data_IF_057434528016
#
_entry.id   IF_057434528016
#
_cell.length_a   1.000
_cell.length_b   1.000
_cell.length_c   1.000
_cell.angle_alpha   90.00
_cell.angle_beta   90.00
_cell.angle_gamma   90.00
#
_symmetry.space_group_name_H-M   'P 1'
#
loop_
_entity.id
_entity.type
_entity.pdbx_description
1 polymer ?
#
# COMPACT_ATOMS: atom_id res chain seq x y z
N UNK A 1 19.43 -2.01 39.27
CA UNK A 1 20.03 -0.93 39.82
C UNK A 1 20.76 -1.12 38.91
N UNK A 2 20.20 0.02 37.57
CA UNK A 2 21.24 0.44 36.87
C UNK A 2 22.28 1.81 36.88
N UNK A 3 23.66 1.30 36.85
CA UNK A 3 24.82 2.16 37.61
C UNK A 3 25.12 3.56 36.71
N UNK A 4 25.28 4.45 37.37
CA UNK A 4 25.50 5.49 37.41
C UNK A 4 26.42 5.91 36.04
N UNK A 5 27.14 4.56 35.84
CA UNK A 5 28.16 4.75 34.74
C UNK A 5 28.11 4.49 33.50
N UNK A 6 26.35 2.99 33.35
CA UNK A 6 26.19 2.88 32.20
C UNK A 6 25.09 4.07 31.73
N UNK A 7 24.22 5.46 32.97
CA UNK A 7 23.69 5.92 32.38
C UNK A 7 24.58 6.93 31.69
N UNK A 8 25.66 7.14 31.88
CA UNK A 8 27.17 8.18 31.03
C UNK A 8 26.81 7.46 29.89
N UNK A 9 27.32 6.04 29.73
CA UNK A 9 27.43 5.72 28.87
C UNK A 9 26.55 5.68 27.35
N UNK A 10 25.66 5.54 27.89
CA UNK A 10 24.25 5.34 26.87
C UNK A 10 23.79 6.86 26.53
N UNK A 11 24.82 8.10 27.29
CA UNK A 11 24.24 9.53 26.99
C UNK A 11 25.43 10.01 26.01
N UNK A 12 26.55 9.05 26.11
CA UNK A 12 27.68 9.60 25.14
C UNK A 12 27.40 8.84 23.57
N UNK A 13 26.57 6.96 23.77
CA UNK A 13 26.67 6.46 22.69
C UNK A 13 25.03 7.09 22.01
N UNK A 14 24.60 7.58 22.62
CA UNK A 14 23.20 8.98 22.36
C UNK A 14 23.57 10.01 21.59
N UNK A 15 24.46 10.64 22.20
CA UNK A 15 25.29 11.69 21.16
C UNK A 15 25.92 11.63 20.03
N UNK A 16 27.15 10.69 20.11
CA UNK A 16 27.29 10.16 18.91
C UNK A 16 26.77 9.93 17.84
N UNK A 17 25.59 8.81 17.84
CA UNK A 17 24.71 8.91 17.18
C UNK A 17 24.14 9.49 16.48
N UNK A 18 23.29 10.63 17.46
CA UNK A 18 22.62 12.01 16.42
C UNK A 18 24.09 12.82 16.09
N UNK A 19 25.21 12.79 16.51
CA UNK A 19 26.10 13.75 16.02
C UNK A 19 26.23 13.08 14.67
N UNK A 20 26.86 11.40 14.55
CA UNK A 20 27.18 10.73 13.35
C UNK A 20 26.10 10.90 12.22
N UNK A 21 24.57 11.08 12.71
CA UNK A 21 23.84 10.72 11.82
C UNK A 21 22.68 11.55 11.47
N UNK A 22 23.18 12.96 11.82
CA UNK A 22 21.70 14.03 11.77
C UNK A 22 23.17 15.00 11.51
N UNK A 23 23.49 15.50 12.40
CA UNK A 23 24.89 16.79 12.07
C UNK A 23 25.97 16.45 11.46
N UNK A 24 26.76 15.61 11.49
CA UNK A 24 27.70 15.67 10.26
C UNK A 24 26.97 15.34 8.80
N UNK A 25 26.23 14.53 8.16
CA UNK A 25 25.79 14.71 6.93
C UNK A 25 24.72 16.04 7.10
N UNK A 26 24.25 16.56 8.00
CA UNK A 26 23.61 18.15 7.82
C UNK A 26 25.18 18.99 7.62
N UNK A 27 26.23 19.28 8.00
CA UNK A 27 26.93 20.03 7.90
C UNK A 27 27.92 19.82 6.58
N UNK A 28 27.76 18.18 6.08
CA UNK A 28 28.75 18.06 5.27
C UNK A 28 28.54 18.44 3.82
N UNK A 29 27.09 18.15 3.70
CA UNK A 29 26.00 18.22 2.49
C UNK A 29 26.65 18.49 1.12
N UNK A 30 27.47 17.22 1.00
CA UNK A 30 28.15 16.79 -0.29
C UNK A 30 27.82 17.27 -1.61
N UNK A 31 26.73 17.41 -1.99
CA UNK A 31 25.67 17.90 -3.31
C UNK A 31 24.53 19.03 -3.14
N UNK A 32 25.23 20.25 -1.82
CA UNK A 32 24.81 21.51 -1.99
C UNK A 32 22.99 21.46 -1.51
N UNK A 33 22.61 20.45 -1.26
CA UNK A 33 21.00 20.55 -1.72
C UNK A 33 20.66 21.36 -0.61
N UNK A 34 20.57 21.72 0.69
CA UNK A 34 20.38 22.37 0.93
C UNK A 34 20.47 23.99 0.50
N UNK A 35 21.38 24.31 -0.09
CA UNK A 35 21.63 25.70 -1.05
C UNK A 35 20.86 25.96 -2.06
N UNK A 36 20.76 24.77 -2.86
CA UNK A 36 20.19 24.44 -3.76
C UNK A 36 18.52 24.66 -4.21
N UNK A 37 18.27 23.80 -3.01
CA UNK A 37 16.96 23.42 -3.41
C UNK A 37 16.21 23.81 -2.09
N UNK A 38 15.22 24.81 -2.29
CA UNK A 38 14.64 25.13 -1.31
C UNK A 38 13.95 24.33 -0.40
N UNK A 39 13.18 24.29 1.25
CA UNK A 39 12.24 23.40 1.74
C UNK A 39 12.12 23.69 3.07
N UNK A 40 11.40 23.06 3.89
CA UNK A 40 10.94 22.95 5.29
C UNK A 40 12.35 22.82 5.28
N UNK A 41 12.53 23.56 6.93
CA UNK A 41 13.84 23.48 7.98
C UNK A 41 14.65 22.09 8.48
N UNK A 42 13.09 21.59 9.04
CA UNK A 42 13.42 19.89 9.55
C UNK A 42 13.62 19.08 8.40
N UNK A 43 12.74 19.06 7.26
CA UNK A 43 13.39 18.23 6.49
C UNK A 43 14.72 18.16 5.87
N UNK A 44 15.41 19.37 6.19
CA UNK A 44 17.17 19.64 6.21
C UNK A 44 17.65 18.35 6.89
N UNK A 45 16.93 18.92 8.15
CA UNK A 45 17.78 17.87 9.59
C UNK A 45 17.69 16.40 8.95
N UNK A 46 16.00 15.99 9.09
CA UNK A 46 15.76 14.22 9.31
C UNK A 46 14.38 13.72 8.40
N UNK A 47 14.46 12.76 7.76
CA UNK A 47 13.11 12.36 7.38
C UNK A 47 12.61 11.98 8.72
N UNK A 48 12.67 12.20 9.69
CA UNK A 48 11.00 12.28 10.71
C UNK A 48 9.91 13.25 10.17
N UNK A 49 10.70 14.60 9.80
CA UNK A 49 9.91 15.48 9.09
C UNK A 49 8.71 14.97 8.17
N UNK A 50 9.33 14.21 7.01
CA UNK A 50 8.30 13.44 5.80
C UNK A 50 8.28 12.35 6.41
N UNK A 51 8.62 11.63 7.09
CA UNK A 51 7.61 9.73 8.22
C UNK A 51 6.28 11.11 8.95
N UNK A 52 6.09 12.15 9.71
CA UNK A 52 5.31 12.87 10.18
C UNK A 52 4.55 13.05 9.05
N UNK A 53 4.46 13.83 8.43
CA UNK A 53 3.37 14.03 6.95
C UNK A 53 3.13 12.55 6.84
N UNK A 54 3.31 11.86 5.96
CA UNK A 54 2.83 10.24 5.45
C UNK A 54 1.87 10.23 6.35
N UNK A 55 2.51 10.15 7.83
CA UNK A 55 1.41 9.64 9.19
C UNK A 55 0.16 10.37 8.91
N UNK A 56 0.68 11.67 8.73
CA UNK A 56 -0.59 12.44 8.69
C UNK A 56 -1.73 11.95 7.69
N UNK A 57 -1.75 11.28 6.86
CA UNK A 57 -2.33 11.03 5.66
C UNK A 57 -2.57 12.17 4.75
N UNK A 58 -2.06 13.53 4.99
CA UNK A 58 -1.91 15.01 3.73
C UNK A 58 -0.63 14.44 3.29
N UNK A 59 0.15 13.58 3.21
CA UNK A 59 1.32 14.10 2.43
C UNK A 59 1.31 14.72 1.04
N UNK A 60 0.16 14.37 -0.09
CA UNK A 60 -0.17 14.98 -0.96
C UNK A 60 -0.19 16.36 -1.09
N UNK A 61 -0.97 16.29 -0.20
CA UNK A 61 -1.55 17.84 -0.27
C UNK A 61 -0.34 18.86 0.30
N UNK A 62 0.25 18.43 1.77
CA UNK A 62 1.08 19.15 1.97
C UNK A 62 2.24 19.67 0.88
N UNK A 63 2.64 18.19 0.24
CA UNK A 63 4.28 18.50 -1.21
C UNK A 63 3.08 19.28 -2.28
N UNK A 64 1.72 19.58 -2.38
CA UNK A 64 1.55 19.72 -3.55
C UNK A 64 1.71 21.68 -2.71
N UNK A 65 1.22 21.62 -1.72
CA UNK A 65 1.21 23.37 -1.04
C UNK A 65 2.55 23.74 -1.03
N UNK A 66 3.61 22.65 -0.98
CA UNK A 66 5.32 23.43 -1.28
C UNK A 66 5.63 23.64 -1.91
N UNK A 67 5.11 22.88 -3.29
CA UNK A 67 5.33 23.40 -4.63
C UNK A 67 5.05 24.44 -4.81
N UNK A 68 3.67 25.12 -4.33
CA UNK A 68 3.03 26.23 -4.46
C UNK A 68 4.20 27.42 -3.82
N UNK A 69 4.69 27.01 -2.62
CA UNK A 69 5.54 27.85 -2.36
C UNK A 69 7.07 28.27 -2.50
N UNK A 70 7.71 27.05 -3.17
CA UNK A 70 9.21 26.99 -3.17
C UNK A 70 10.00 26.58 -4.46
N UNK A 71 8.60 26.24 -5.59
CA UNK A 71 8.84 26.33 -6.60
C UNK A 71 9.21 24.51 -7.21
N UNK A 72 9.22 24.29 -8.18
CA UNK A 72 9.40 22.94 -8.88
C UNK A 72 10.39 21.99 -8.37
N UNK A 73 11.29 22.49 -7.63
CA UNK A 73 12.35 21.66 -6.97
C UNK A 73 12.37 21.82 -5.30
N UNK A 74 11.48 20.44 -4.68
CA UNK A 74 11.37 21.09 -3.14
C UNK A 74 12.15 20.13 -2.31
N UNK A 75 13.25 20.48 -1.29
CA UNK A 75 14.04 19.46 -0.38
C UNK A 75 13.11 18.99 0.58
N UNK A 76 12.46 17.81 0.61
CA UNK A 76 11.44 16.57 1.50
C UNK A 76 12.05 16.17 2.28
N UNK A 77 13.56 15.27 2.52
CA UNK A 77 14.41 15.11 3.10
C UNK A 77 15.85 15.81 3.35
N UNK A 78 17.02 14.99 4.31
CA UNK A 78 18.19 15.04 3.68
C UNK A 78 18.93 14.95 2.47
N UNK A 79 18.36 13.73 1.88
CA UNK A 79 18.34 13.73 0.55
C UNK A 79 17.52 12.89 0.20
N UNK A 80 16.35 13.55 -0.20
CA UNK A 80 15.05 13.62 -1.04
C UNK A 80 14.77 15.24 -1.20
N UNK A 81 14.81 14.75 -2.65
CA UNK A 81 14.39 16.31 -3.69
C UNK A 81 12.76 15.79 -4.46
N UNK A 82 11.87 16.17 -4.10
CA UNK A 82 10.47 15.96 -4.91
C UNK A 82 11.02 17.26 -5.59
N UNK A 83 10.12 16.84 -7.26
CA UNK A 83 10.35 17.43 -8.15
C UNK A 83 8.73 17.34 -9.15
N UNK A 84 8.26 19.04 -9.71
CA UNK A 84 7.72 19.07 -10.21
C UNK A 84 7.44 19.58 -11.43
N UNK A 85 8.30 19.15 -11.98
CA UNK A 85 8.78 19.23 -13.74
C UNK A 85 8.31 18.73 -14.50
N UNK A 86 7.68 19.05 -15.88
CA UNK A 86 7.56 17.88 -17.01
C UNK A 86 8.94 17.65 -17.56
N UNK A 87 9.71 18.80 -17.71
CA UNK A 87 11.36 18.06 -18.21
C UNK A 87 12.01 17.19 -17.70
N UNK A 88 11.52 16.76 -16.18
CA UNK A 88 12.22 16.14 -15.72
C UNK A 88 11.76 14.38 -16.08
N UNK A 89 11.04 13.90 -16.93
CA UNK A 89 10.13 12.68 -16.86
C UNK A 89 11.17 11.88 -17.70
N UNK A 90 11.82 12.43 -18.67
CA UNK A 90 12.27 11.61 -19.70
C UNK A 90 13.96 11.14 -18.81
N UNK A 91 14.43 12.48 -17.84
CA UNK A 91 15.59 12.43 -17.20
C UNK A 91 15.55 10.86 -15.78
N UNK A 92 14.13 11.61 -15.00
CA UNK A 92 14.12 10.01 -14.04
C UNK A 92 13.56 8.67 -14.31
N UNK A 93 12.63 9.25 -15.54
CA UNK A 93 11.82 7.54 -15.63
C UNK A 93 12.58 7.00 -17.31
N UNK A 94 13.09 7.39 -18.05
CA UNK A 94 13.69 6.88 -19.15
C UNK A 94 14.70 5.62 -18.59
N UNK A 95 15.46 5.64 -19.25
CA UNK A 95 16.80 4.18 -19.01
C UNK A 95 18.11 4.52 -17.72
N UNK A 96 18.04 5.78 -17.80
CA UNK A 96 19.39 6.62 -17.17
C UNK A 96 19.26 5.55 -15.33
N UNK A 97 18.12 6.15 -14.37
CA UNK A 97 18.28 6.25 -13.15
C UNK A 97 17.79 5.09 -12.73
N UNK A 98 18.40 4.20 -11.60
CA UNK A 98 18.18 3.18 -10.70
C UNK A 98 16.70 3.80 -9.36
N UNK A 99 16.02 2.95 -9.07
CA UNK A 99 15.08 2.51 -8.40
C UNK A 99 16.02 2.91 -6.74
N UNK A 100 15.07 3.89 -5.62
CA UNK A 100 16.13 4.02 -4.30
C UNK A 100 16.05 3.33 -3.52
N UNK A 101 16.87 3.26 -2.65
CA UNK A 101 16.31 2.43 -1.57
C UNK A 101 15.29 2.12 -0.61
N UNK A 102 14.14 3.36 -0.57
CA UNK A 102 12.81 3.63 -0.45
C UNK A 102 12.04 2.15 -0.98
N UNK A 103 12.07 1.52 -2.05
CA UNK A 103 11.40 0.29 -2.64
C UNK A 103 12.07 -0.90 -1.70
N UNK A 104 12.97 -0.94 -1.04
CA UNK A 104 13.50 -2.06 0.01
C UNK A 104 12.53 -2.23 1.37
N UNK A 105 12.38 -1.19 1.41
CA UNK A 105 10.99 -0.79 2.61
C UNK A 105 9.45 -2.47 1.84
N UNK A 106 9.39 -2.33 0.90
CA UNK A 106 8.74 -3.20 0.54
C UNK A 106 8.95 -4.78 -0.18
N UNK A 107 10.16 -5.09 0.77
CA UNK A 107 10.43 -6.00 0.55
C UNK A 107 9.87 -7.00 1.56
N UNK A 108 8.82 -8.37 1.26
CA UNK A 108 8.14 -8.41 1.72
C UNK A 108 9.08 -10.51 2.80
N UNK A 109 10.23 -10.52 1.29
CA UNK A 109 10.12 -12.46 1.90
C UNK A 109 11.88 -12.07 1.19
N UNK A 110 13.05 -13.00 1.09
CA UNK A 110 13.85 -13.02 1.09
C UNK A 110 14.35 -12.17 -0.46
N UNK A 111 13.74 -12.25 -1.41
CA UNK A 111 13.64 -11.98 -2.57
C UNK A 111 13.07 -10.52 -2.68
N UNK A 112 13.17 -9.72 -3.69
CA UNK A 112 12.42 -8.81 -4.41
C UNK A 112 11.37 -9.34 -5.18
N UNK A 113 10.14 -8.41 -5.38
CA UNK A 113 9.36 -8.82 -6.40
C UNK A 113 9.62 -7.73 -7.64
N UNK A 114 8.39 -8.15 -8.45
CA UNK A 114 8.82 -7.16 -9.74
C UNK A 114 8.59 -5.39 -9.56
N UNK A 115 7.60 -5.21 -8.16
CA UNK A 115 8.05 -3.61 -7.92
C UNK A 115 9.09 -2.90 -7.11
N UNK A 116 9.56 -4.27 -6.20
CA UNK A 116 11.00 -3.40 -5.20
C UNK A 116 12.01 -3.88 -6.15
N UNK A 117 12.13 -4.67 -7.37
CA UNK A 117 13.69 -4.69 -7.73
C UNK A 117 13.68 -3.58 -8.47
N UNK A 118 15.40 -3.20 -8.19
CA UNK A 118 16.46 -1.93 -8.15
C UNK A 118 17.12 -2.24 -9.25
N UNK A 119 17.37 -3.82 -9.66
CA UNK A 119 18.67 -4.16 -10.98
C UNK A 119 17.58 -4.33 -11.70
N UNK A 120 18.31 -3.64 -12.92
CA UNK A 120 17.32 -3.99 -14.13
C UNK A 120 17.48 -4.89 -15.02
N UNK A 121 18.12 -5.87 -14.79
CA UNK A 121 18.58 -7.33 -15.38
C UNK A 121 17.32 -8.30 -14.89
N UNK A 122 17.54 -8.60 -13.67
CA UNK A 122 16.47 -8.97 -12.73
C UNK A 122 15.02 -8.41 -13.13
N UNK A 123 14.68 -7.08 -12.66
CA UNK A 123 13.37 -6.43 -13.09
C UNK A 123 13.14 -6.96 -14.52
N UNK A 124 13.61 -7.11 -15.35
CA UNK A 124 13.63 -6.56 -16.80
C UNK A 124 12.80 -8.60 -17.42
N UNK A 125 13.92 -9.46 -16.48
CA UNK A 125 13.50 -10.93 -16.33
C UNK A 125 12.32 -10.82 -15.65
N UNK A 126 11.99 -10.52 -14.42
CA UNK A 126 10.27 -10.79 -13.56
C UNK A 126 9.73 -9.74 -14.91
N UNK A 127 9.28 -8.78 -15.18
CA UNK A 127 8.43 -7.99 -16.38
C UNK A 127 8.17 -8.76 -17.19
N UNK A 128 9.30 -9.67 -17.94
CA UNK A 128 9.38 -10.94 -19.38
C UNK A 128 8.19 -12.08 -18.50
N UNK A 129 8.72 -12.29 -17.49
CA UNK A 129 7.71 -13.70 -17.15
C UNK A 129 6.26 -13.16 -16.66
N UNK A 130 5.50 -12.01 -16.65
CA UNK A 130 4.16 -11.61 -16.18
C UNK A 130 3.74 -10.56 -17.97
N UNK A 131 4.36 -10.41 -18.09
CA UNK A 131 4.27 -9.20 -19.27
C UNK A 131 2.78 -9.56 -20.35
N UNK A 132 2.62 -11.32 -20.70
CA UNK A 132 1.86 -11.79 -21.54
C UNK A 132 0.16 -11.58 -20.75
N UNK A 133 0.23 -11.91 -19.02
CA UNK A 133 -1.15 -11.74 -19.13
C UNK A 133 -1.76 -10.11 -18.92
N UNK A 134 -0.47 -8.67 -19.48
CA UNK A 134 -1.38 -7.51 -19.22
C UNK A 134 -0.99 -7.28 -20.90
N UNK A 135 -0.84 -8.35 -21.96
CA UNK A 135 -1.04 -7.94 -23.42
C UNK A 135 -2.67 -7.69 -23.64
N UNK A 136 -2.47 -6.97 -24.31
CA UNK A 136 -4.58 -6.67 -25.18
C UNK A 136 -5.11 -7.67 -25.16
N UNK A 137 -5.00 -8.45 -26.05
CA UNK A 137 -5.13 -10.01 -26.24
C UNK A 137 -5.63 -10.22 -24.74
N UNK A 138 -5.24 -10.45 -23.98
CA UNK A 138 -5.35 -11.91 -22.39
C UNK A 138 -5.93 -10.54 -21.48
N UNK A 139 -6.19 -9.27 -21.81
CA UNK A 139 -6.60 -8.05 -21.01
C UNK A 139 -8.03 -8.55 -21.14
N UNK A 140 -8.46 -8.51 -22.43
CA UNK A 140 -9.96 -8.86 -23.10
C UNK A 140 -10.61 -10.15 -22.83
N UNK A 141 -9.64 -10.92 -22.27
CA UNK A 141 -10.36 -12.39 -21.89
C UNK A 141 -10.85 -12.13 -20.26
N UNK A 142 -10.32 -10.63 -19.64
CA UNK A 142 -11.21 -10.97 -18.73
C UNK A 142 -12.14 -10.15 -18.17
N UNK A 143 -12.69 -9.55 -19.05
CA UNK A 143 -13.88 -8.91 -19.52
C UNK A 143 -15.28 -9.58 -19.22
N UNK A 144 -15.21 -11.09 -19.21
CA UNK A 144 -16.68 -11.68 -18.61
C UNK A 144 -16.86 -11.16 -17.24
N UNK A 145 -15.82 -11.64 -16.65
CA UNK A 145 -15.40 -11.63 -14.73
C UNK A 145 -15.71 -9.96 -14.48
N UNK A 146 -14.77 -9.02 -15.05
CA UNK A 146 -14.90 -8.06 -14.68
C UNK A 146 -16.41 -7.65 -14.97
N UNK A 147 -17.18 -7.54 -15.80
CA UNK A 147 -18.62 -8.03 -16.49
C UNK A 147 -19.83 -8.20 -15.17
N UNK A 148 -19.20 -9.38 -14.49
CA UNK A 148 -19.90 -9.97 -13.43
C UNK A 148 -19.77 -9.69 -12.15
N UNK A 149 -18.64 -9.20 -11.90
CA UNK A 149 -18.71 -7.76 -10.61
C UNK A 149 -19.23 -6.82 -10.32
N UNK A 150 -19.36 -5.85 -11.79
CA UNK A 150 -19.95 -4.54 -11.80
C UNK A 150 -21.49 -5.64 -11.91
N UNK A 151 -22.02 -6.51 -12.49
CA UNK A 151 -23.89 -6.71 -12.30
C UNK A 151 -23.61 -7.69 -10.74
N UNK A 152 -22.99 -7.70 -10.14
CA UNK A 152 -23.28 -7.98 -8.80
C UNK A 152 -23.73 -6.31 -7.91
N UNK A 153 -22.73 -5.50 -8.53
CA UNK A 153 -22.79 -4.36 -7.50
C UNK A 153 -24.16 -3.19 -8.01
N UNK A 154 -24.60 -3.53 -9.00
CA UNK A 154 -25.70 -2.88 -9.87
C UNK A 154 -26.82 -3.98 -8.82
N UNK A 155 -26.97 -4.96 -8.83
CA UNK A 155 -27.53 -5.75 -8.11
C UNK A 155 -27.80 -5.33 -6.43
N UNK A 156 -26.94 -5.11 -6.06
CA UNK A 156 -26.84 -4.68 -4.70
C UNK A 156 -27.01 -3.13 -4.36
N UNK A 157 -27.13 -2.33 -5.57
CA UNK A 157 -27.54 -0.62 -5.56
C UNK A 157 -28.98 -0.85 -5.58
N UNK A 158 -29.62 -1.44 -6.58
CA UNK A 158 -31.14 -1.73 -6.73
C UNK A 158 -31.39 -2.34 -5.41
N UNK A 159 -31.12 -4.00 -4.58
CA UNK A 159 -31.42 -4.23 -3.41
C UNK A 159 -31.84 -3.07 -2.59
N UNK A 160 -30.60 -2.54 -1.94
CA UNK A 160 -30.84 -0.89 -1.41
C UNK A 160 -32.10 0.03 -1.86
N UNK A 161 -31.99 0.25 -3.08
CA UNK A 161 -33.03 1.15 -3.40
C UNK A 161 -34.45 0.67 -3.14
N UNK A 162 -34.71 -0.60 -2.85
CA UNK A 162 -35.90 -1.50 -2.50
C UNK A 162 -35.87 -1.37 -1.30
N UNK A 163 -34.59 -1.38 -0.29
CA UNK A 163 -34.69 -1.79 1.36
C UNK A 163 -34.80 -0.39 1.75
N UNK A 164 -34.84 0.36 1.16
CA UNK A 164 -34.61 2.01 1.65
C UNK A 164 -35.85 2.77 1.68
N UNK A 165 -36.84 2.09 -0.01
CA UNK A 165 -38.01 2.51 -0.21
C UNK A 165 -38.96 1.75 1.30
N UNK A 166 -38.72 1.07 1.86
CA UNK A 166 -38.81 0.31 3.34
C UNK A 166 -38.57 1.01 4.67
N UNK A 167 -37.46 2.20 4.40
CA UNK A 167 -36.79 2.70 5.16
C UNK A 167 -36.01 1.83 5.81
N UNK A 168 -35.54 0.68 5.52
CA UNK A 168 -34.47 -0.69 5.98
C UNK A 168 -33.25 0.65 5.89
N UNK A 169 -32.25 0.46 6.54
CA UNK A 169 -30.67 0.96 6.55
C UNK A 169 -29.83 -0.32 6.44
N UNK A 170 -28.44 0.24 6.30
CA UNK A 170 -27.46 -1.28 6.99
C UNK A 170 -26.07 -0.18 6.91
N UNK A 171 -25.45 -1.45 6.66
CA UNK A 171 -23.99 -1.35 6.67
C UNK A 171 -23.24 -0.12 5.75
N UNK A 172 -22.65 1.00 5.38
CA UNK A 172 -22.14 1.78 4.54
C UNK A 172 -23.26 2.49 3.90
N UNK A 173 -24.73 2.54 4.20
CA UNK A 173 -25.53 3.46 4.14
C UNK A 173 -26.57 3.99 4.34
N UNK A 174 -27.48 4.65 4.14
CA UNK A 174 -28.81 4.95 5.36
C UNK A 174 -29.75 5.14 4.27
N UNK A 175 -31.05 5.25 4.37
CA UNK A 175 -32.67 5.01 3.92
C UNK A 175 -32.59 6.44 4.11
N UNK A 176 -32.69 7.35 3.52
CA UNK A 176 -33.88 9.02 3.52
C UNK A 176 -34.69 9.09 2.45
N UNK A 177 -35.79 9.74 2.90
CA UNK A 177 -37.16 10.06 1.90
C UNK A 177 -37.13 8.91 1.28
N UNK A 178 -37.05 7.30 1.71
CA UNK A 178 -37.40 6.65 0.61
C UNK A 178 -36.29 5.98 -0.49
N UNK A 179 -34.88 6.92 -0.02
CA UNK A 179 -33.89 6.84 -1.05
C UNK A 179 -32.82 6.49 -0.19
N UNK A 180 -31.96 5.33 -1.40
CA UNK A 180 -30.43 4.79 -0.77
C UNK A 180 -29.18 5.70 -0.55
N UNK A 181 -29.10 6.17 0.92
CA UNK A 181 -27.95 7.12 0.17
C UNK A 181 -26.56 6.58 0.55
N UNK A 182 -25.72 6.25 -0.38
CA UNK A 182 -24.70 5.62 -0.23
C UNK A 182 -23.50 6.15 -0.46
N UNK A 183 -21.75 5.59 0.37
CA UNK A 183 -21.24 6.13 -0.14
C UNK A 183 -20.24 5.42 -1.32
N UNK A 184 -20.31 6.11 -2.34
CA UNK A 184 -19.58 5.41 -3.37
C UNK A 184 -18.28 5.12 -3.76
N UNK A 185 -17.50 5.76 -3.01
CA UNK A 185 -16.22 5.81 -2.80
C UNK A 185 -15.89 4.56 -2.37
N UNK A 186 -16.45 4.33 -1.17
CA UNK A 186 -16.43 2.91 -0.71
C UNK A 186 -16.69 1.50 -1.66
N UNK A 187 -18.12 1.83 -2.17
CA UNK A 187 -18.65 1.11 -3.08
C UNK A 187 -17.71 0.67 -4.33
N UNK A 188 -17.33 1.51 -4.78
CA UNK A 188 -16.30 1.26 -5.86
C UNK A 188 -14.91 0.30 -5.17
N UNK A 189 -14.11 1.21 -4.07
CA UNK A 189 -13.12 -0.04 -3.65
C UNK A 189 -13.93 -1.22 -3.30
N UNK A 190 -14.96 -1.82 -2.95
CA UNK A 190 -15.20 -3.07 -2.74
C UNK A 190 -15.20 -3.91 -3.87
N UNK A 191 -16.19 -3.13 -5.61
CA UNK A 191 -15.54 -3.87 -6.24
C UNK A 191 -14.42 -3.48 -6.88
N UNK A 192 -13.44 -2.60 -6.80
CA UNK A 192 -11.88 -3.30 -6.98
C UNK A 192 -10.96 -4.29 -6.22
N UNK A 193 -11.67 -4.09 -5.24
CA UNK A 193 -10.63 -5.64 -4.31
C UNK A 193 -11.62 -6.78 -4.73
N UNK A 194 -12.55 -6.87 -5.21
CA UNK A 194 -13.51 -8.48 -5.47
C UNK A 194 -12.82 -8.40 -6.92
N UNK A 195 -12.60 -7.63 -7.61
CA UNK A 195 -11.94 -7.72 -8.90
C UNK A 195 -10.50 -8.54 -8.72
N UNK A 196 -9.81 -7.38 -8.04
CA UNK A 196 -8.42 -8.18 -7.61
C UNK A 196 -8.15 -8.94 -6.79
N UNK A 197 -9.19 -9.54 -5.65
CA UNK A 197 -9.11 -11.05 -5.79
C UNK A 197 -9.33 -11.86 -6.52
N UNK A 198 -10.35 -12.02 -7.06
CA UNK A 198 -10.89 -12.90 -8.29
C UNK A 198 -9.65 -12.78 -9.51
N UNK A 199 -9.48 -11.90 -9.98
CA UNK A 199 -7.97 -11.91 -10.71
C UNK A 199 -6.68 -12.08 -10.15
N UNK A 200 -5.78 -11.96 -9.49
CA UNK A 200 -5.15 -12.36 -8.59
C UNK A 200 -5.00 -13.59 -7.57
N UNK A 201 -6.02 -13.98 -6.84
CA UNK A 201 -6.26 -15.14 -6.27
C UNK A 201 -6.93 -15.68 -6.82
N UNK A 202 -7.83 -15.80 -7.80
CA UNK A 202 -8.86 -16.88 -8.01
C UNK A 202 -9.84 -16.93 -7.61
N UNK A 203 -10.22 -16.25 -6.49
CA UNK A 203 -11.72 -15.53 -5.56
C UNK A 203 -11.72 -14.21 -5.19
N UNK A 204 -12.98 -13.78 -5.42
CA UNK A 204 -13.29 -11.96 -4.71
C UNK A 204 -13.19 -12.26 -3.03
N UNK A 205 -12.95 -10.89 -2.47
CA UNK A 205 -13.03 -11.08 -1.23
C UNK A 205 -14.13 -11.25 -0.15
N UNK A 206 -15.32 -11.07 -0.98
CA UNK A 206 -17.16 -10.89 -1.20
C UNK A 206 -17.21 -9.38 -0.66
N UNK A 207 -16.79 -8.00 -0.87
CA UNK A 207 -16.63 -7.27 -0.36
C UNK A 207 -17.62 -6.57 -1.16
N UNK A 208 -18.53 -6.91 -1.47
CA UNK A 208 -19.50 -6.29 -2.87
C UNK A 208 -20.75 -6.85 -2.44
N UNK A 209 -20.64 -8.17 -2.20
CA UNK A 209 -21.91 -8.69 -1.21
C UNK A 209 -21.96 -8.02 0.27
N UNK A 210 -21.08 -8.25 0.88
CA UNK A 210 -21.10 -8.12 2.34
C UNK A 210 -21.32 -6.66 2.52
N UNK A 211 -21.00 -5.56 1.67
CA UNK A 211 -21.41 -4.85 1.51
C UNK A 211 -20.74 -3.65 2.30
N UNK A 212 -19.71 -4.33 2.72
CA UNK A 212 -18.80 -3.65 4.25
C UNK A 212 -17.29 -4.04 3.42
N UNK A 213 -16.42 -3.27 3.97
CA UNK A 213 -14.87 -3.84 4.23
C UNK A 213 -14.50 -5.10 5.60
N UNK A 214 -15.05 -6.34 4.89
CA UNK A 214 -15.23 -7.44 5.69
C UNK A 214 -14.94 -8.74 4.53
N UNK A 215 -14.38 -8.89 5.11
CA UNK A 215 -14.10 -10.35 4.24
C UNK A 215 -14.00 -11.62 5.58
N UNK A 216 -14.54 -12.26 5.33
CA UNK A 216 -14.29 -13.84 6.50
C UNK A 216 -13.13 -14.54 5.87
N UNK A 217 -12.43 -14.72 7.25
CA UNK A 217 -11.29 -15.13 6.59
C UNK A 217 -11.47 -16.46 6.37
N UNK A 218 -10.50 -16.72 4.86
CA UNK A 218 -10.83 -18.86 4.85
C UNK A 218 -9.68 -19.92 6.10
N UNK A 219 -9.98 -19.95 6.53
CA UNK A 219 -9.90 -21.37 7.74
C UNK A 219 -9.06 -22.38 6.91
N UNK A 220 -9.57 -22.88 6.10
CA UNK A 220 -9.37 -24.34 5.33
C UNK A 220 -9.58 -24.33 4.02
N UNK A 221 -9.39 -25.68 3.14
CA UNK A 221 -9.44 -25.93 1.72
C UNK A 221 -9.73 -27.01 2.20
N UNK A 222 -10.92 -26.92 1.15
CA UNK A 222 -11.79 -28.51 1.47
C UNK A 222 -10.88 -29.43 0.01
N UNK A 223 -11.40 -30.82 -0.23
CA UNK A 223 -10.61 -31.94 -0.50
C UNK A 223 -10.80 -31.23 -2.38
N UNK A 224 -11.61 -30.66 -2.50
CA UNK A 224 -11.99 -30.40 -4.07
C UNK A 224 -11.34 -29.14 -4.57
N UNK A 225 -10.74 -27.80 -3.27
CA UNK A 225 -9.99 -27.35 -3.57
C UNK A 225 -11.14 -25.63 -3.29
N UNK A 226 -12.47 -25.55 -3.17
CA UNK A 226 -13.46 -24.67 -2.06
C UNK A 226 -12.40 -23.93 -0.92
N UNK A 227 -12.18 -23.01 -0.65
CA UNK A 227 -12.38 -22.34 -0.27
C UNK A 227 -13.52 -22.67 1.83
N UNK A 228 -13.07 -23.08 2.89
CA UNK A 228 -14.08 -23.03 3.98
C UNK A 228 -13.68 -21.96 4.54
N UNK A 229 -14.45 -20.68 4.38
CA UNK A 229 -14.79 -19.34 5.03
C UNK A 229 -14.99 -19.55 6.74
N UNK A 230 -14.57 -19.26 7.05
CA UNK A 230 -14.44 -19.04 8.48
C UNK A 230 -15.05 -18.02 9.03
N UNK A 231 -15.30 -17.54 10.14
CA UNK A 231 -16.02 -16.75 11.44
C UNK A 231 -14.80 -15.41 11.40
N UNK A 232 -13.54 -15.30 11.46
CA UNK A 232 -12.93 -14.31 11.23
C UNK A 232 -13.22 -13.13 10.81
N UNK A 233 -13.57 -12.11 10.63
CA UNK A 233 -13.56 -10.92 9.99
C UNK A 233 -12.46 -10.07 9.17
N UNK A 234 -12.09 -9.49 8.23
CA UNK A 234 -10.88 -9.14 8.00
C UNK A 234 -11.24 -8.02 7.15
N UNK A 235 -11.11 -6.27 8.06
CA UNK A 235 -10.86 -5.41 6.96
C UNK A 235 -10.15 -5.66 5.94
N UNK A 236 -10.32 -5.99 4.69
CA UNK A 236 -9.44 -6.00 3.75
C UNK A 236 -8.80 -4.61 3.20
N UNK A 237 -9.52 -3.77 2.82
CA UNK A 237 -9.36 -2.50 2.56
C UNK A 237 -8.74 -1.52 3.52
N UNK A 238 -8.84 -1.42 4.63
CA UNK A 238 -8.12 -0.93 5.73
C UNK A 238 -6.62 -1.72 6.34
N UNK A 239 -6.52 -2.87 5.90
CA UNK A 239 -5.87 -3.53 6.74
C UNK A 239 -4.39 -3.30 5.06
N UNK A 240 -4.52 -3.26 4.30
CA UNK A 240 -3.84 -2.45 2.49
C UNK A 240 -3.41 -1.15 3.00
N UNK A 241 -4.89 -0.19 2.94
CA UNK A 241 -3.94 1.33 3.25
C UNK A 241 -3.31 1.41 4.01
N UNK A 242 -3.91 1.01 5.51
CA UNK A 242 -2.40 1.02 6.50
C UNK A 242 -1.31 0.27 6.31
N UNK A 243 -1.22 -0.71 5.75
CA UNK A 243 -0.18 -1.23 5.40
C UNK A 243 0.91 -0.41 4.27
N UNK A 244 0.09 -0.01 3.77
CA UNK A 244 0.68 1.11 2.77
C UNK A 244 1.57 2.34 3.59
N UNK A 245 0.81 3.01 4.00
CA UNK A 245 1.05 4.10 4.97
C UNK A 245 2.19 3.62 5.78
N UNK A 246 2.59 2.45 6.14
CA UNK A 246 3.66 2.34 7.62
C UNK A 246 4.81 1.95 6.44
N UNK A 247 4.49 1.28 5.17
CA UNK A 247 5.68 0.93 4.62
C UNK A 247 6.56 2.64 4.22
N UNK A 248 5.01 3.40 3.50
CA UNK A 248 5.76 4.55 2.93
C UNK A 248 6.95 5.75 4.15
N UNK A 249 5.70 5.71 5.59
CA UNK A 249 6.40 6.18 6.58
C UNK A 249 8.25 5.76 6.61
N UNK A 250 8.37 4.36 6.81
CA UNK A 250 9.54 4.08 7.33
C UNK A 250 10.37 3.80 6.08
N UNK A 251 10.03 4.07 4.74
CA UNK A 251 10.97 3.92 3.27
C UNK A 251 11.51 5.05 2.88
N UNK A 252 10.90 6.04 3.61
CA UNK A 252 12.20 7.94 3.29
C UNK A 252 13.18 7.33 4.31
N UNK A 253 13.67 6.44 5.44
CA UNK A 253 14.95 5.87 5.82
C UNK A 253 15.86 5.35 5.50
N UNK A 254 17.16 5.32 5.22
CA UNK A 254 17.97 4.11 4.76
C UNK A 254 17.58 2.88 5.02
N UNK A 255 17.80 2.50 4.26
CA UNK A 255 17.34 0.89 4.20
C UNK A 255 18.10 -0.04 5.55
N UNK A 256 19.25 -0.02 6.03
CA UNK A 256 19.38 -0.27 7.50
C UNK A 256 18.11 0.13 8.31
N UNK A 257 17.37 1.15 8.74
CA UNK A 257 16.85 1.34 9.74
C UNK A 257 15.31 1.03 9.81
N UNK A 258 15.01 0.54 8.64
CA UNK A 258 13.76 -0.08 8.47
C UNK A 258 12.99 -1.23 8.73
N UNK A 259 13.93 -2.46 9.55
CA UNK A 259 13.86 -3.28 10.33
C UNK A 259 13.49 -2.77 11.77
N UNK A 260 14.21 -1.82 12.56
CA UNK A 260 14.04 -0.76 13.63
C UNK A 260 12.82 -0.14 13.99
N UNK A 261 12.69 0.46 12.60
CA UNK A 261 10.99 1.44 12.66
C UNK A 261 10.18 0.93 12.27
N UNK A 262 10.13 -0.92 11.65
CA UNK A 262 9.15 -1.42 11.89
C UNK A 262 8.39 -1.94 13.32
N UNK A 263 9.12 -1.95 14.64
CA UNK A 263 9.10 -2.25 15.83
C UNK A 263 8.67 -1.24 16.43
N UNK A 264 8.22 -0.14 16.06
CA UNK A 264 7.77 1.33 16.73
C UNK A 264 6.29 1.36 16.48
N UNK A 265 5.83 1.70 18.20
CA UNK A 265 4.40 1.06 18.56
C UNK A 265 3.29 1.22 18.01
N UNK A 266 2.87 2.71 17.12
CA UNK A 266 2.30 2.87 16.29
C UNK A 266 2.16 2.35 14.52
N UNK A 267 3.41 1.66 14.10
CA UNK A 267 3.53 0.73 13.08
C UNK A 267 3.09 -0.90 13.47
N UNK A 268 3.16 -1.35 14.56
CA UNK A 268 2.35 -2.44 14.81
C UNK A 268 0.44 -2.28 15.45
N UNK A 269 0.31 -1.28 15.21
CA UNK A 269 -1.44 -1.43 14.84
C UNK A 269 -2.12 -1.92 13.77
N UNK A 270 -2.77 -3.13 13.78
CA UNK A 270 -3.22 -3.34 13.03
C UNK A 270 -2.32 -4.63 12.78
N UNK A 271 -1.26 -5.12 13.16
CA UNK A 271 -0.33 -6.20 13.14
C UNK A 271 -1.02 -7.35 12.75
N UNK A 272 -2.14 -7.69 14.09
CA UNK A 272 -3.06 -8.96 14.00
C UNK A 272 -3.62 -9.08 12.64
N UNK A 273 -4.78 -7.80 11.97
CA UNK A 273 -5.43 -7.90 10.63
C UNK A 273 -4.21 -8.01 9.61
N UNK A 274 -2.89 -7.55 9.23
CA UNK A 274 -2.14 -7.72 8.24
C UNK A 274 -1.93 -9.43 8.32
N UNK A 275 -1.50 -9.82 9.55
CA UNK A 275 -0.97 -11.45 9.83
C UNK A 275 -2.51 -12.30 8.83
N UNK A 276 -3.35 -12.00 9.62
CA UNK A 276 -4.98 -12.51 8.78
C UNK A 276 -4.81 -12.94 7.65
N UNK A 277 -4.37 -11.34 7.33
CA UNK A 277 -4.75 -11.15 5.22
C UNK A 277 -4.07 -11.88 4.54
N UNK A 278 -2.32 -12.03 5.37
CA UNK A 278 -1.61 -12.78 4.28
C UNK A 278 -2.07 -14.10 4.73
N UNK A 279 -2.62 -14.51 6.00
CA UNK A 279 -2.79 -15.76 5.96
C UNK A 279 -3.77 -16.02 4.57
N UNK A 280 -5.11 -15.27 4.94
CA UNK A 280 -6.42 -15.29 3.65
C UNK A 280 -5.75 -15.43 2.10
N UNK A 281 -4.54 -14.50 2.03
CA UNK A 281 -3.77 -14.36 0.56
C UNK A 281 -3.46 -15.65 0.35
N UNK A 282 -2.75 -16.42 1.03
CA UNK A 282 -1.61 -18.03 0.86
C UNK A 282 -2.83 -18.94 0.66
N UNK A 283 -3.70 -19.10 1.29
CA UNK A 283 -4.81 -19.67 1.46
C UNK A 283 -5.41 -19.28 0.16
N UNK A 284 -6.08 -18.41 0.07
CA UNK A 284 -6.44 -18.18 -1.68
C UNK A 284 -5.63 -19.28 -2.56
N UNK A 285 -4.18 -18.32 -3.00
CA UNK A 285 -3.48 -19.25 -3.60
C UNK A 285 -3.55 -20.75 -3.99
N UNK A 286 -3.26 -21.29 -2.61
CA UNK A 286 -3.26 -22.68 -2.12
C UNK A 286 -4.42 -23.45 -2.54
N UNK A 287 -5.61 -23.02 -2.86
CA UNK A 287 -7.35 -23.37 -2.86
C UNK A 287 -6.99 -23.13 -4.66
N UNK A 288 -6.70 -22.03 -5.02
CA UNK A 288 -6.56 -21.69 -6.31
C UNK A 288 -5.44 -23.01 -6.96
N UNK A 289 -4.57 -23.10 -6.50
CA UNK A 289 -3.71 -24.16 -7.16
C UNK A 289 -4.28 -25.35 -6.91
N UNK A 290 -5.09 -25.84 -6.38
CA UNK A 290 -5.44 -27.05 -5.73
C UNK A 290 -6.65 -27.46 -7.03
N UNK A 291 -7.38 -26.50 -7.07
CA UNK A 291 -8.83 -26.46 -7.92
C UNK A 291 -8.37 -26.26 -9.35
N UNK A 292 -7.17 -26.61 -9.90
CA UNK A 292 -6.79 -26.24 -11.33
C UNK A 292 -7.13 -24.98 -12.08
N UNK A 293 -7.19 -25.20 -13.77
CA UNK A 293 -7.80 -24.31 -14.33
C UNK A 293 -9.32 -24.29 -14.11
N UNK A 294 -10.03 -23.40 -13.93
CA UNK A 294 -11.45 -23.53 -14.43
C UNK A 294 -11.87 -23.05 -15.90
N UNK A 295 -12.46 -24.72 -16.46
CA UNK A 295 -12.92 -24.88 -17.71
C UNK A 295 -14.13 -23.08 -17.93
N UNK A 296 -14.21 -22.88 -18.98
CA UNK A 296 -14.40 -21.53 -19.52
C UNK A 296 -15.75 -22.39 -19.98
N UNK A 297 -16.79 -22.48 -19.40
CA UNK A 297 -17.91 -22.99 -19.97
C UNK A 297 -18.66 -21.98 -20.89
N UNK A 298 -18.31 -22.36 -22.27
CA UNK A 298 -18.91 -21.44 -23.31
C UNK A 298 -20.47 -21.49 -23.40
N UNK A 299 -20.73 -20.29 -22.42
CA UNK A 299 -22.32 -20.19 -23.14
C UNK A 299 -22.74 -18.83 -23.94
#
# INVERSE_FOLDING_TARGET
MVTNTDSFQYSIALGTFVLTFYVVPYLLDPYDYRRRFPGPPLAGLTNWWMSSIVRSGHHSEIVRQLHEKYGTFVRLGPNHISIADPDSLEIIFGHGLLKSEFYQAYQKGPKSDLFNTRDKVEHSEKRKRVSSIFSAKNVLTFEPRIRSHIRQLCAQWDLRCKEAARGVSGDNWVAENGQALVDVCAQISYLAFDIIGDLALGSPFGLIQAQKDSSLSIESVDASGEPHRGTVEIPVIKTIARAGVSIMEIAVFPSWAHKFLFFLPWNLVGLFDKIKFIRLVKTSVEARIKRGPKEIMED
#
